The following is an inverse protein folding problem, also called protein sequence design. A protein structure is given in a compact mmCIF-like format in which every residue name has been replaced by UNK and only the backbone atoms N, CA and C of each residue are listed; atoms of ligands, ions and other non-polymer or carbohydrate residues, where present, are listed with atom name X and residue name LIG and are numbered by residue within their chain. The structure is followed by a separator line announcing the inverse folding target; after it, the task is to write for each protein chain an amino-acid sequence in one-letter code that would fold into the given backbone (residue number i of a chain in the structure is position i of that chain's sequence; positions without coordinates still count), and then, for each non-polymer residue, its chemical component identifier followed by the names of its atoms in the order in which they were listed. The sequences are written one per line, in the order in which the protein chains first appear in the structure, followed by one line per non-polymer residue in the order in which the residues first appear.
data_IF_309312099862
#
_entry.id   IF_309312099862
#
_cell.length_a   1.000
_cell.length_b   1.000
_cell.length_c   1.000
_cell.angle_alpha   90.00
_cell.angle_beta   90.00
_cell.angle_gamma   90.00
#
_symmetry.space_group_name_H-M   'P 1'
#
loop_
_entity.id
_entity.type
_entity.pdbx_description
1 polymer ?
#
# COMPACT_ATOMS: atom_id res chain seq x y z
N UNK A 1 -5.03 -21.81 6.35
CA UNK A 1 -5.30 -20.13 6.53
C UNK A 1 -4.18 -20.02 5.06
N UNK A 2 -5.24 -18.90 4.06
CA UNK A 2 -4.32 -18.36 2.83
C UNK A 2 -3.05 -18.17 3.50
N UNK A 3 -2.70 -18.00 1.60
CA UNK A 3 -1.25 -16.99 1.86
C UNK A 3 -1.58 -15.77 2.41
N UNK A 4 -2.16 -14.77 2.14
CA UNK A 4 -2.78 -13.46 2.54
C UNK A 4 -2.88 -13.52 3.89
N UNK A 5 -3.54 -14.49 4.60
CA UNK A 5 -3.92 -14.70 6.03
C UNK A 5 -2.57 -14.84 7.07
N UNK A 6 -1.71 -15.41 6.26
CA UNK A 6 -0.12 -15.76 6.77
C UNK A 6 0.82 -14.63 6.42
N UNK A 7 0.60 -14.02 5.88
CA UNK A 7 1.22 -12.87 5.38
C UNK A 7 1.08 -11.71 6.29
N UNK A 8 -0.12 -11.69 6.69
CA UNK A 8 -1.08 -10.30 7.30
C UNK A 8 -0.22 -11.11 8.70
N UNK A 9 -0.65 -11.77 9.09
CA UNK A 9 0.05 -12.08 10.62
C UNK A 9 1.39 -11.48 10.78
N UNK A 10 1.92 -12.32 10.30
CA UNK A 10 3.77 -11.84 9.75
C UNK A 10 3.62 -10.13 10.15
N UNK A 11 3.53 -9.57 9.02
CA UNK A 11 3.51 -8.14 9.30
C UNK A 11 2.42 -7.30 10.05
N UNK A 12 2.00 -7.67 10.76
CA UNK A 12 1.26 -7.45 12.13
C UNK A 12 1.50 -7.24 13.04
N UNK A 13 2.30 -8.72 13.40
CA UNK A 13 3.84 -9.63 14.57
C UNK A 13 4.65 -8.31 14.44
N UNK A 14 5.59 -7.93 13.62
CA UNK A 14 6.58 -7.20 13.27
C UNK A 14 6.18 -6.09 13.04
N UNK A 15 5.00 -4.84 13.20
CA UNK A 15 4.65 -4.25 13.10
C UNK A 15 4.06 -3.34 15.09
N UNK A 16 3.74 -4.60 15.53
CA UNK A 16 2.90 -4.68 16.54
C UNK A 16 4.59 -4.51 17.46
N UNK A 17 5.40 -5.12 16.98
CA UNK A 17 6.77 -4.81 17.73
C UNK A 17 7.38 -3.92 17.68
N UNK A 18 7.10 -2.65 16.81
CA UNK A 18 7.77 -1.64 16.84
C UNK A 18 7.78 -0.92 18.09
N UNK A 19 9.02 -0.74 18.70
CA UNK A 19 9.01 -0.07 20.49
C UNK A 19 8.60 1.14 20.82
N UNK A 20 8.74 2.21 19.57
CA UNK A 20 8.15 3.64 19.50
C UNK A 20 6.65 3.43 19.07
N UNK A 21 5.79 3.66 20.13
CA UNK A 21 4.26 3.38 20.23
C UNK A 21 4.05 4.01 19.07
N UNK A 22 4.06 6.17 18.94
CA UNK A 22 3.68 6.66 17.88
C UNK A 22 4.13 6.41 16.33
N UNK A 23 4.96 5.34 16.43
CA UNK A 23 5.60 5.21 15.03
C UNK A 23 4.74 3.42 14.56
N UNK A 24 4.41 2.89 15.68
CA UNK A 24 4.24 1.48 15.71
C UNK A 24 2.68 1.70 15.39
N UNK A 25 2.16 2.86 15.91
CA UNK A 25 0.57 3.59 15.94
C UNK A 25 -0.11 3.93 14.54
N UNK A 26 1.07 4.33 14.21
CA UNK A 26 1.00 5.31 13.03
C UNK A 26 1.25 3.72 11.33
N UNK A 27 1.99 3.57 11.73
CA UNK A 27 2.60 1.98 10.98
C UNK A 27 1.14 0.82 10.74
N UNK A 28 0.97 0.84 12.12
CA UNK A 28 -0.34 -0.35 11.62
C UNK A 28 -1.73 0.57 11.62
N UNK A 29 -2.22 1.52 11.49
CA UNK A 29 -3.13 2.63 11.33
C UNK A 29 -3.02 2.42 9.88
N UNK A 30 -1.98 3.34 9.31
CA UNK A 30 -2.01 3.27 7.79
C UNK A 30 -1.74 2.17 6.63
N UNK A 31 -0.99 1.39 6.89
CA UNK A 31 -0.86 -0.42 6.54
C UNK A 31 -2.31 -0.81 6.41
N UNK A 32 -3.07 -0.91 7.76
CA UNK A 32 -4.23 -1.42 7.37
C UNK A 32 -5.38 -0.95 6.34
N UNK A 33 -5.50 0.31 6.86
CA UNK A 33 -6.27 1.50 6.31
C UNK A 33 -5.97 1.30 4.77
N UNK A 34 -4.77 1.50 4.33
CA UNK A 34 -4.44 1.01 3.11
C UNK A 34 -5.30 -0.42 2.19
N UNK A 35 -4.99 -1.60 3.03
CA UNK A 35 -5.23 -2.39 2.83
C UNK A 35 -6.62 -2.81 2.62
N UNK A 36 -7.60 -1.98 3.37
CA UNK A 36 -8.93 -1.51 2.98
C UNK A 36 -9.45 -1.28 2.03
N UNK A 37 -8.50 0.00 1.75
CA UNK A 37 -8.70 0.64 0.60
C UNK A 37 -8.61 0.32 -0.62
N UNK A 38 -7.33 -0.83 -0.90
CA UNK A 38 -6.73 -2.10 -1.58
C UNK A 38 -7.69 -2.50 -2.14
N UNK A 39 -8.45 -3.08 -0.94
CA UNK A 39 -9.92 -4.13 -1.20
C UNK A 39 -10.88 -3.58 -1.82
N UNK A 40 -11.52 -2.47 -1.31
CA UNK A 40 -12.32 -1.39 -2.25
C UNK A 40 -11.70 -0.97 -3.33
N UNK A 41 -10.87 -1.12 -3.86
CA UNK A 41 -10.24 -0.56 -5.08
C UNK A 41 -10.51 -1.81 -6.24
N UNK A 42 -10.39 -2.81 -5.72
CA UNK A 42 -10.46 -4.20 -6.30
C UNK A 42 -11.48 -4.72 -6.85
N UNK A 43 -12.26 -4.01 -6.07
CA UNK A 43 -13.86 -4.77 -6.44
C UNK A 43 -14.04 -3.99 -7.37
N UNK A 44 -14.16 -2.33 -7.11
CA UNK A 44 -14.66 -1.14 -8.21
C UNK A 44 -13.64 -1.59 -9.40
N UNK A 45 -12.58 -2.17 -9.71
CA UNK A 45 -11.20 -2.10 -10.53
C UNK A 45 -11.68 -3.41 -11.35
N UNK A 46 -11.76 -4.33 -10.98
CA UNK A 46 -11.89 -5.89 -11.31
C UNK A 46 -10.54 -6.38 -10.74
N UNK A 47 -9.89 -5.69 -9.97
CA UNK A 47 -8.35 -6.74 -10.16
C UNK A 47 -8.76 -7.63 -9.05
N UNK A 48 -7.72 -7.84 -8.89
CA UNK A 48 -7.42 -9.33 -7.85
C UNK A 48 -7.65 -9.04 -6.46
N UNK A 49 -8.09 -9.14 -5.79
CA UNK A 49 -8.18 -8.78 -4.26
C UNK A 49 -7.24 -9.35 -3.36
N UNK A 50 -7.06 -10.51 -3.53
CA UNK A 50 -5.49 -11.13 -3.02
C UNK A 50 -4.13 -9.90 -3.52
N UNK A 51 -3.79 -10.25 -4.61
CA UNK A 51 -2.26 -8.92 -5.15
C UNK A 51 -2.66 -7.59 -4.21
N UNK A 52 -4.04 -6.83 -4.52
CA UNK A 52 -4.33 -5.60 -4.10
C UNK A 52 -4.25 -5.45 -2.64
N UNK A 53 -4.68 -6.95 -1.39
CA UNK A 53 -4.46 -6.42 -0.40
C UNK A 53 -2.85 -6.93 0.56
N UNK A 54 -2.42 -7.50 -0.67
CA UNK A 54 -0.89 -7.45 -0.25
C UNK A 54 0.13 -6.90 -0.59
N UNK A 55 -0.14 -6.22 -2.03
CA UNK A 55 0.80 -4.94 -1.91
C UNK A 55 -0.05 -3.92 -1.01
N UNK A 56 -1.19 -3.93 -0.59
CA UNK A 56 -1.31 -2.71 0.79
C UNK A 56 -0.79 -3.07 2.01
N UNK A 57 -0.65 -3.85 2.20
CA UNK A 57 0.27 -4.60 3.48
C UNK A 57 1.39 -4.23 3.65
N UNK A 58 2.59 -4.19 2.36
CA UNK A 58 3.75 -4.67 2.11
C UNK A 58 4.33 -3.33 1.45
N UNK A 59 3.50 -2.33 1.14
CA UNK A 59 4.01 -0.68 0.25
C UNK A 59 5.39 -0.38 1.21
N UNK A 60 4.75 -0.14 2.35
CA UNK A 60 6.05 0.61 3.33
C UNK A 60 6.74 -0.32 4.67
N UNK A 61 6.76 -1.11 3.86
CA UNK A 61 7.44 -1.99 5.18
C UNK A 61 8.90 -1.72 5.32
N UNK A 62 9.58 -1.32 4.26
CA UNK A 62 10.50 -0.63 4.54
C UNK A 62 11.02 0.70 5.42
N UNK A 63 9.61 1.39 4.79
CA UNK A 63 9.99 2.32 5.87
C UNK A 63 9.83 2.43 7.49
N UNK A 64 8.89 0.82 8.02
CA UNK A 64 8.22 1.29 9.61
C UNK A 64 9.35 0.07 9.84
N UNK A 65 9.52 -1.10 9.20
CA UNK A 65 10.47 -2.25 9.91
C UNK A 65 11.75 -1.78 9.69
N UNK A 66 12.46 -0.91 8.56
CA UNK A 66 13.80 -1.27 8.35
C UNK A 66 14.40 0.36 8.68
N UNK A 67 13.04 1.05 9.35
CA UNK A 67 13.28 2.51 9.55
C UNK A 67 14.30 3.50 8.00
N UNK A 68 13.69 3.05 7.19
CA UNK A 68 14.54 3.65 5.60
C UNK A 68 13.65 5.59 5.85
N UNK A 69 14.48 6.26 5.36
CA UNK A 69 14.55 7.61 4.77
C UNK A 69 13.15 7.31 3.84
N UNK A 70 11.83 8.31 3.79
CA UNK A 70 11.16 8.16 2.41
C UNK A 70 11.39 8.25 1.14
N UNK A 71 12.57 8.64 0.87
CA UNK A 71 13.52 8.87 0.09
C UNK A 71 13.94 7.25 -0.87
N UNK A 72 13.22 6.49 -1.63
CA UNK A 72 13.51 5.62 -2.08
C UNK A 72 13.15 4.73 -0.90
N UNK A 73 12.19 4.68 -0.32
CA UNK A 73 11.37 3.34 0.32
C UNK A 73 10.87 2.53 -0.35
N UNK A 74 9.93 3.08 -1.57
CA UNK A 74 9.25 2.25 -2.51
C UNK A 74 9.91 1.07 -3.07
N UNK A 75 10.76 1.17 -3.57
CA UNK A 75 12.09 0.64 -4.05
C UNK A 75 12.76 -0.62 -2.91
N UNK A 76 12.90 -0.23 -1.81
CA UNK A 76 13.27 -0.79 -0.88
C UNK A 76 12.02 -2.28 -0.65
N UNK A 77 11.18 -1.05 -0.12
CA UNK A 77 10.02 -2.13 0.18
C UNK A 77 10.03 -3.29 -0.48
N UNK A 78 9.86 -3.04 -1.89
CA UNK A 78 9.60 -3.90 -3.12
C UNK A 78 10.47 -4.94 -2.97
N UNK A 79 11.62 -4.75 -2.83
CA UNK A 79 12.89 -5.48 -2.46
C UNK A 79 12.63 -6.54 -1.62
N UNK A 80 12.39 -6.14 -0.46
CA UNK A 80 11.84 -6.65 0.91
C UNK A 80 10.63 -7.31 0.60
N UNK A 81 9.72 -6.93 -0.39
CA UNK A 81 8.38 -7.81 -0.56
C UNK A 81 8.37 -9.17 -1.19
N UNK A 82 9.22 -8.88 -1.65
CA UNK A 82 9.92 -9.94 -3.22
C UNK A 82 10.27 -11.37 -2.12
N UNK A 83 11.20 -11.05 -0.99
CA UNK A 83 11.36 -12.23 -0.13
C UNK A 83 10.56 -13.11 0.83
N UNK A 84 9.22 -11.79 1.30
CA UNK A 84 8.50 -12.25 2.11
C UNK A 84 7.29 -12.84 1.49
N UNK A 85 7.21 -12.43 0.28
CA UNK A 85 5.72 -12.84 -0.81
C UNK A 85 6.17 -14.24 -0.96
N UNK A 86 7.54 -14.50 -1.63
CA UNK A 86 8.21 -16.05 -1.91
C UNK A 86 8.14 -16.96 -1.05
N UNK A 87 8.58 -16.46 0.48
CA UNK A 87 8.18 -17.28 2.18
C UNK A 87 6.68 -17.60 1.77
N UNK A 88 5.93 -17.09 1.55
CA UNK A 88 4.49 -17.13 1.54
C UNK A 88 3.73 -18.26 0.61
N UNK A 89 4.73 -18.50 -0.44
CA UNK A 89 4.50 -19.39 -1.37
C UNK A 89 3.45 -18.57 -2.85
N UNK A 90 4.01 -16.97 -2.79
CA UNK A 90 3.09 -16.67 -3.68
C UNK A 90 3.77 -17.28 -5.40
N UNK A 91 3.27 -16.97 -6.29
CA UNK A 91 3.65 -17.29 -7.45
C UNK A 91 4.69 -16.63 -8.05
N UNK A 92 5.23 -16.30 -9.05
CA UNK A 92 6.60 -15.69 -9.89
C UNK A 92 6.02 -14.44 -9.93
N UNK A 93 4.82 -14.59 -11.00
CA UNK A 93 3.86 -13.75 -11.96
C UNK A 93 3.43 -12.66 -10.94
N UNK A 94 2.49 -13.33 -9.80
CA UNK A 94 1.81 -12.47 -8.99
C UNK A 94 2.90 -11.89 -8.11
N UNK A 95 4.25 -12.66 -7.52
CA UNK A 95 5.46 -11.78 -7.16
C UNK A 95 5.64 -9.88 -7.64
N UNK A 96 6.07 -10.58 -9.40
CA UNK A 96 6.35 -9.16 -9.99
C UNK A 96 5.16 -8.17 -10.45
N UNK A 97 3.93 -8.81 -9.99
CA UNK A 97 2.65 -7.61 -9.94
C UNK A 97 2.86 -6.93 -9.01
N UNK A 98 3.19 -7.78 -7.60
CA UNK A 98 3.28 -6.69 -6.14
C UNK A 98 4.32 -6.03 -5.85
N UNK A 99 5.45 -6.61 -6.29
CA UNK A 99 6.94 -5.85 -6.31
C UNK A 99 6.40 -4.55 -7.09
N UNK A 100 6.27 -4.99 -8.31
CA UNK A 100 6.17 -3.33 -8.83
C UNK A 100 5.43 -2.55 -8.75
N UNK A 101 4.21 -2.74 -8.79
CA UNK A 101 3.17 -1.52 -7.72
C UNK A 101 3.38 -1.21 -6.49
N UNK A 102 4.44 -1.72 -5.72
CA UNK A 102 5.03 -1.11 -4.73
C UNK A 102 6.21 -0.76 -5.27
N UNK A 103 6.97 -0.46 -5.90
CA UNK A 103 8.08 -0.30 -6.35
C UNK A 103 7.79 1.24 -7.22
N UNK A 104 6.43 1.28 -7.73
CA UNK A 104 5.97 2.67 -8.13
C UNK A 104 5.38 3.72 -7.38
N UNK A 105 4.96 2.92 -6.08
CA UNK A 105 3.30 3.46 -5.24
C UNK A 105 3.89 5.02 -5.10
N UNK A 106 5.29 5.66 -4.67
CA UNK A 106 5.98 6.77 -4.31
C UNK A 106 5.66 7.87 -5.62
N UNK A 107 5.74 7.53 -6.93
CA UNK A 107 5.67 8.20 -7.69
C UNK A 107 4.34 8.45 -8.36
N UNK A 108 3.94 9.59 -7.78
CA UNK A 108 2.18 9.78 -7.96
C UNK A 108 2.12 10.68 -9.11
N UNK A 109 3.04 11.17 -9.94
CA UNK A 109 3.24 12.11 -10.85
C UNK A 109 2.90 11.04 -11.81
N UNK A 110 3.31 10.14 -11.94
CA UNK A 110 3.32 8.89 -13.82
C UNK A 110 2.38 7.87 -13.37
N UNK A 111 2.14 7.86 -14.69
CA UNK A 111 0.63 6.87 -14.95
C UNK A 111 1.28 5.23 -15.45
N UNK A 112 1.12 4.17 -14.79
CA UNK A 112 1.67 2.65 -14.64
C UNK A 112 0.52 1.84 -15.21
N UNK A 113 0.93 0.79 -14.65
CA UNK A 113 0.10 -0.26 -14.60
C UNK A 113 -1.36 -0.08 -13.80
N UNK A 114 -2.43 -1.00 -13.87
CA UNK A 114 -4.11 -1.06 -12.94
C UNK A 114 -3.44 -1.09 -11.69
N UNK A 115 -2.11 -1.85 -11.10
CA UNK A 115 -2.22 -2.69 -10.11
C UNK A 115 -1.25 -1.37 -9.07
N UNK A 116 -0.85 -0.66 -9.91
CA UNK A 116 0.49 0.43 -9.61
C UNK A 116 -0.55 1.69 -9.43
N UNK A 117 -1.96 1.78 -9.82
CA UNK A 117 -2.57 2.69 -10.05
C UNK A 117 -3.50 2.41 -8.76
N UNK A 118 -4.21 1.22 -8.52
CA UNK A 118 -4.77 1.01 -7.52
C UNK A 118 -4.20 1.28 -5.85
N UNK A 119 -2.89 1.39 -6.19
CA UNK A 119 -2.22 1.39 -4.67
C UNK A 119 -1.66 2.76 -4.64
N UNK A 120 -1.37 3.48 -5.76
CA UNK A 120 -1.07 5.09 -5.66
C UNK A 120 -2.39 5.87 -5.12
N UNK A 121 -3.51 5.24 -5.63
CA UNK A 121 -5.07 5.55 -5.06
C UNK A 121 -5.66 5.17 -3.84
N UNK A 122 -4.91 3.88 -3.24
CA UNK A 122 -5.64 3.57 -1.75
C UNK A 122 -4.73 4.06 -0.42
N UNK A 123 -3.16 4.71 -1.02
CA UNK A 123 -2.49 5.59 -0.17
C UNK A 123 -2.82 6.93 0.16
N UNK A 124 -3.56 7.11 -1.30
CA UNK A 124 -3.80 8.81 -0.87
C UNK A 124 -5.31 8.88 -0.12
N UNK A 125 -5.79 7.68 -0.59
CA UNK A 125 -7.82 7.75 0.12
C UNK A 125 -7.62 7.47 1.51
N UNK A 126 -6.40 6.51 1.92
CA UNK A 126 -6.42 6.50 3.48
C UNK A 126 -6.42 7.63 4.23
N UNK A 127 -5.12 8.19 3.70
CA UNK A 127 -4.27 9.72 4.63
C UNK A 127 -5.60 10.71 4.00
N UNK A 128 -6.83 10.91 3.05
CA UNK A 128 -7.21 11.65 2.78
C UNK A 128 -8.67 11.70 4.10
N UNK A 129 -8.84 10.05 3.80
CA UNK A 129 -9.78 9.68 5.08
C UNK A 129 -9.77 10.23 6.24
N UNK A 130 -8.35 9.87 6.91
CA UNK A 130 -8.01 9.90 7.91
C UNK A 130 -7.72 11.34 8.33
N UNK A 131 -6.68 12.47 7.43
CA UNK A 131 -6.61 13.47 7.67
C UNK A 131 -6.97 14.67 6.28
N UNK A 132 -8.48 14.74 6.23
CA UNK A 132 -8.72 15.44 5.29
C UNK A 132 -8.08 17.00 5.01
N UNK A 133 -7.67 17.96 5.75
CA UNK A 133 -7.03 19.20 5.50
C UNK A 133 -5.73 18.92 5.26
N UNK A 134 -5.00 17.95 5.33
CA UNK A 134 -3.43 17.81 5.23
C UNK A 134 -2.88 18.53 3.84
N UNK A 135 -1.81 19.25 3.37
CA UNK A 135 -1.56 20.22 2.30
C UNK A 135 -1.16 18.95 1.25
N UNK A 136 -1.70 18.77 0.07
CA UNK A 136 -1.04 17.96 -1.04
C UNK A 136 -0.51 18.41 -1.94
N UNK A 137 0.64 17.63 -2.67
CA UNK A 137 0.91 18.38 -3.96
C UNK A 137 0.25 18.22 -4.93
N UNK A 138 0.34 19.05 -6.06
CA UNK A 138 -0.28 18.72 -7.15
C UNK A 138 -0.96 17.67 -7.59
N UNK A 139 0.23 16.70 -7.80
CA UNK A 139 0.29 15.37 -8.34
C UNK A 139 -0.52 14.65 -7.19
N UNK A 140 -0.91 14.84 -5.93
CA UNK A 140 -1.64 14.03 -4.95
C UNK A 140 -3.18 14.30 -4.99
N UNK A 141 -3.39 15.60 -5.71
CA UNK A 141 -4.22 16.57 -5.33
C UNK A 141 -5.60 16.32 -6.66
N UNK A 142 -4.84 16.24 -8.15
CA UNK A 142 -4.94 15.79 -9.76
C UNK A 142 -5.86 14.38 -8.70
N UNK A 143 -4.61 13.50 -8.53
CA UNK A 143 -5.34 11.63 -8.44
C UNK A 143 -6.71 11.64 -7.43
N UNK A 144 -6.32 12.39 -5.95
CA UNK A 144 -7.39 12.06 -5.15
C UNK A 144 -8.83 12.87 -5.70
N UNK A 145 -8.41 13.94 -6.92
CA UNK A 145 -9.90 14.41 -7.35
C UNK A 145 -10.39 13.43 -8.00
N UNK A 146 -9.63 12.85 -9.63
CA UNK A 146 -9.88 11.59 -10.11
C UNK A 146 -10.76 10.35 -9.34
N UNK A 147 -9.91 10.12 -8.38
CA UNK A 147 -10.61 9.53 -7.34
C UNK A 147 -11.88 9.22 -6.65
N UNK A 148 -12.29 10.58 -6.02
CA UNK A 148 -12.76 10.85 -5.40
C UNK A 148 -14.44 11.33 -6.49
N UNK A 149 -13.90 11.68 -7.46
CA UNK A 149 -15.09 11.47 -8.74
C UNK A 149 -15.34 10.11 -9.22
N UNK A 150 -14.68 9.11 -9.15
CA UNK A 150 -14.56 7.53 -9.17
C UNK A 150 -15.64 7.09 -8.27
N UNK A 151 -15.24 7.45 -6.78
CA UNK A 151 -16.47 6.78 -6.03
C UNK A 151 -17.57 7.35 -5.26
N UNK A 152 -17.87 8.70 -5.97
CA UNK A 152 -18.72 9.14 -6.19
C UNK A 152 -18.81 10.23 -4.52
N UNK A 153 -17.37 10.56 -4.26
CA UNK A 153 -17.45 11.43 -3.40
C UNK A 153 -17.19 12.37 -3.63
N UNK A 154 -17.36 13.40 -2.25
CA UNK A 154 -16.48 15.19 -2.48
C UNK A 154 -15.90 15.54 -1.58
N UNK A 155 -14.32 15.91 -2.71
CA UNK A 155 -13.20 15.92 -2.39
C UNK A 155 -13.36 17.17 -1.29
#
# INVERSE_FOLDING_TARGET
MSQLDTLREEIITKMSAITMPALRDEALTHTLGVCECMALLARIRDLDPLLCMSMGLLHDCALYLHNCPHQGHAQKSAALAKSLLQAHGYAPAEIEQICTAIAHHSDKGQRHDAYSEALKDADILERWLREKDAPLSDARRIRLIALCRQLQLHP
#
